data_IF_142703216789
#
_entry.id   IF_142703216789
#
_cell.length_a   1.000
_cell.length_b   1.000
_cell.length_c   1.000
_cell.angle_alpha   90.00
_cell.angle_beta   90.00
_cell.angle_gamma   90.00
#
_symmetry.space_group_name_H-M   'P 1'
#
loop_
_entity.id
_entity.type
_entity.pdbx_description
1 polymer ?
#
# COMPACT_ATOMS: atom_id res chain seq x y z
N UNK A 1 15.74 -6.86 -1.60
CA UNK A 1 15.19 -6.14 -1.16
C UNK A 1 15.58 -4.69 -0.94
N UNK A 2 14.56 -4.05 -1.29
CA UNK A 2 14.81 -2.35 -1.12
C UNK A 2 14.35 -1.24 -0.09
N UNK A 3 15.18 -0.67 0.18
CA UNK A 3 15.23 0.26 1.61
C UNK A 3 14.78 1.74 1.15
N UNK A 4 13.95 1.95 1.74
CA UNK A 4 13.66 3.49 1.40
C UNK A 4 13.82 4.19 2.58
N UNK A 5 15.07 4.78 2.93
CA UNK A 5 14.91 6.30 3.59
C UNK A 5 14.65 8.05 3.38
N UNK A 6 14.02 8.23 3.60
CA UNK A 6 13.16 9.24 3.48
C UNK A 6 13.22 9.57 1.71
N UNK A 7 13.53 10.19 0.85
CA UNK A 7 14.15 10.43 -0.26
C UNK A 7 14.90 9.07 -1.10
N UNK A 8 15.38 8.49 -0.49
CA UNK A 8 16.22 7.64 -0.53
C UNK A 8 16.36 5.80 -0.87
N UNK A 9 15.92 5.88 -1.68
CA UNK A 9 15.90 4.10 -2.59
C UNK A 9 16.99 3.63 -2.85
N UNK A 10 17.10 2.23 -1.71
CA UNK A 10 18.04 1.30 -2.86
C UNK A 10 17.82 0.30 -3.29
N UNK A 11 18.46 -0.82 -3.69
CA UNK A 11 18.60 -1.59 -3.64
C UNK A 11 19.80 -2.76 -3.17
N UNK A 12 19.97 -3.79 -2.12
CA UNK A 12 20.93 -3.91 -1.82
C UNK A 12 21.30 -5.31 -2.62
N UNK A 13 20.89 -5.55 -3.48
CA UNK A 13 21.63 -6.72 -4.16
C UNK A 13 21.29 -6.18 -5.79
N UNK A 14 22.00 -6.66 -6.77
CA UNK A 14 21.70 -6.82 -8.26
C UNK A 14 20.65 -6.77 -8.45
N UNK A 15 19.78 -6.04 -9.54
CA UNK A 15 18.77 -6.75 -9.97
C UNK A 15 18.19 -8.19 -10.67
N UNK A 16 17.22 -8.81 -9.86
CA UNK A 16 16.78 -9.88 -10.75
C UNK A 16 15.57 -10.11 -11.30
N UNK A 17 15.02 -11.14 -12.07
CA UNK A 17 14.04 -10.96 -12.71
C UNK A 17 12.58 -10.51 -11.58
N UNK A 18 12.96 -10.96 -10.82
CA UNK A 18 11.59 -10.80 -10.00
C UNK A 18 11.62 -8.88 -10.08
N UNK A 19 12.64 -8.31 -9.95
CA UNK A 19 12.69 -6.92 -9.31
C UNK A 19 12.48 -6.30 -10.75
N UNK A 20 12.93 -6.77 -11.76
CA UNK A 20 12.43 -6.48 -13.10
C UNK A 20 11.31 -6.97 -13.62
N UNK A 21 10.64 -7.45 -12.75
CA UNK A 21 9.26 -7.73 -13.99
C UNK A 21 8.20 -6.68 -12.44
N UNK A 22 8.62 -6.13 -11.31
CA UNK A 22 7.84 -5.71 -10.20
C UNK A 22 8.31 -4.29 -11.14
N UNK A 23 9.37 -3.84 -11.85
CA UNK A 23 9.14 -2.44 -12.50
C UNK A 23 8.95 -2.24 -13.53
N UNK A 24 8.41 -3.28 -14.25
CA UNK A 24 7.35 -3.13 -15.32
C UNK A 24 6.16 -3.00 -15.08
N UNK A 25 5.75 -3.78 -13.65
CA UNK A 25 4.46 -3.70 -13.57
C UNK A 25 4.32 -2.18 -12.78
N UNK A 26 4.88 -1.71 -12.40
CA UNK A 26 5.11 0.24 -11.99
C UNK A 26 5.45 0.78 -12.53
N UNK A 27 6.17 0.80 -13.55
CA UNK A 27 6.66 1.59 -14.35
C UNK A 27 7.72 2.68 -13.89
N UNK A 28 8.04 2.01 -12.55
CA UNK A 28 9.52 3.11 -11.92
C UNK A 28 10.22 2.54 -12.04
N UNK A 29 11.78 3.23 -11.68
CA UNK A 29 13.20 3.22 -11.55
C UNK A 29 13.12 2.42 -11.04
N UNK A 30 14.36 1.67 -11.10
CA UNK A 30 15.04 0.84 -9.32
C UNK A 30 16.36 1.90 -9.70
N UNK A 31 16.00 1.49 -7.44
CA UNK A 31 17.00 2.12 -7.59
C UNK A 31 18.49 1.88 -7.51
N UNK A 32 19.61 2.63 -6.92
CA UNK A 32 21.12 2.52 -6.88
C UNK A 32 20.89 1.03 -6.39
N UNK A 33 22.36 0.05 -6.65
CA UNK A 33 22.90 -0.70 -5.75
C UNK A 33 23.48 -0.77 -4.66
N UNK A 34 23.17 -0.57 -3.61
CA UNK A 34 23.91 -0.11 -2.08
C UNK A 34 23.89 -1.41 -1.31
N UNK A 35 25.38 -1.19 -0.61
CA UNK A 35 24.53 -2.12 0.43
C UNK A 35 24.47 -1.43 1.76
N UNK A 36 23.43 -1.92 2.55
CA UNK A 36 22.53 -1.58 3.74
C UNK A 36 23.60 -1.24 4.91
N UNK A 37 23.82 0.00 5.39
CA UNK A 37 25.00 -0.12 6.56
C UNK A 37 24.43 -0.11 7.85
N UNK A 38 23.47 -0.79 7.97
CA UNK A 38 23.13 -1.65 8.92
C UNK A 38 22.76 -0.39 10.44
N UNK A 39 22.44 0.65 10.10
CA UNK A 39 22.47 1.83 11.10
C UNK A 39 21.25 3.28 10.28
N UNK A 40 21.33 3.46 9.39
CA UNK A 40 20.08 4.09 9.31
C UNK A 40 18.81 3.49 9.17
N UNK A 41 17.66 4.60 9.57
CA UNK A 41 16.55 4.17 9.61
C UNK A 41 15.64 3.76 8.49
N UNK A 42 15.22 2.64 8.48
CA UNK A 42 14.36 1.84 7.54
C UNK A 42 12.98 2.49 7.59
N UNK A 43 12.15 3.06 6.80
CA UNK A 43 11.11 4.00 6.15
C UNK A 43 10.03 2.76 6.17
N UNK A 44 10.63 1.73 4.95
CA UNK A 44 10.05 1.09 4.37
C UNK A 44 10.62 -0.07 3.43
N UNK A 45 10.27 -1.41 3.42
CA UNK A 45 11.30 -2.35 3.00
C UNK A 45 10.05 -3.05 1.88
N UNK A 46 10.83 -3.64 0.93
CA UNK A 46 10.04 -4.46 0.31
C UNK A 46 11.10 -5.92 -0.12
N UNK A 47 10.89 -6.60 -0.25
CA UNK A 47 10.76 -7.88 -0.42
C UNK A 47 10.35 -8.47 -2.06
N UNK A 48 11.65 -8.90 -2.92
CA UNK A 48 11.33 -9.87 -4.05
C UNK A 48 11.10 -11.41 -4.50
N UNK A 49 10.09 -11.89 -4.89
CA UNK A 49 10.53 -13.40 -4.94
C UNK A 49 9.19 -13.41 -6.49
N UNK A 50 9.25 -14.61 -6.19
CA UNK A 50 8.08 -15.43 -7.31
C UNK A 50 6.60 -15.05 -6.92
N UNK A 51 5.76 -14.81 -8.15
CA UNK A 51 4.47 -14.06 -8.19
C UNK A 51 3.57 -15.63 -7.35
N UNK A 52 2.85 -15.12 -6.61
CA UNK A 52 1.95 -16.12 -5.57
C UNK A 52 2.70 -16.34 -4.95
N UNK A 53 3.96 -16.35 -4.31
CA UNK A 53 4.62 -16.76 -3.25
C UNK A 53 4.38 -16.78 -2.08
N UNK A 54 4.24 -17.61 -0.86
CA UNK A 54 3.60 -17.41 0.54
C UNK A 54 4.33 -16.15 1.18
N UNK A 55 5.97 -15.77 0.86
CA UNK A 55 7.05 -15.47 1.93
C UNK A 55 6.95 -15.82 3.09
N UNK A 56 6.44 -17.19 3.31
CA UNK A 56 6.85 -18.19 4.58
C UNK A 56 7.85 -17.80 5.17
N UNK A 57 9.11 -17.79 4.45
CA UNK A 57 10.28 -17.82 5.20
C UNK A 57 10.16 -15.86 6.27
N UNK A 58 9.75 -15.07 6.30
CA UNK A 58 9.57 -13.75 6.61
C UNK A 58 8.45 -13.80 7.36
N UNK A 59 7.01 -14.15 7.22
CA UNK A 59 5.89 -14.71 8.34
C UNK A 59 6.02 -14.38 9.46
N UNK A 60 7.19 -15.42 10.00
CA UNK A 60 7.72 -15.58 11.15
C UNK A 60 8.40 -15.15 11.86
N UNK A 61 8.68 -13.40 11.31
CA UNK A 61 9.64 -13.40 12.10
C UNK A 61 9.36 -12.06 12.97
N UNK A 62 9.76 -12.04 13.97
CA UNK A 62 8.97 -10.80 14.99
C UNK A 62 9.23 -9.25 14.98
N UNK A 63 8.02 -8.49 14.95
CA UNK A 63 8.15 -7.16 14.67
C UNK A 63 7.85 -6.45 13.56
N UNK A 64 7.86 -7.42 12.61
CA UNK A 64 7.40 -6.73 11.12
C UNK A 64 5.75 -7.93 10.58
N UNK A 65 5.18 -6.96 9.45
CA UNK A 65 4.68 -7.65 8.54
C UNK A 65 4.73 -7.78 7.37
N UNK A 66 4.63 -8.85 6.77
CA UNK A 66 4.57 -8.64 5.14
C UNK A 66 3.44 -8.84 4.47
N UNK A 67 3.22 -8.07 3.30
CA UNK A 67 1.87 -7.91 2.72
C UNK A 67 2.28 -8.26 1.14
N UNK A 68 1.84 -9.36 0.83
CA UNK A 68 2.16 -10.02 -0.46
C UNK A 68 1.44 -8.96 -1.81
N UNK A 69 1.84 -8.49 -2.74
CA UNK A 69 1.48 -7.67 -3.70
C UNK A 69 0.94 -8.47 -4.89
N UNK A 70 0.39 -7.49 -5.90
CA UNK A 70 -0.07 -8.37 -7.29
C UNK A 70 0.64 -8.32 -8.37
N UNK A 71 2.22 -8.51 -7.82
CA UNK A 71 3.46 -9.04 -8.83
C UNK A 71 4.28 -9.62 -8.15
N UNK A 72 5.18 -9.50 -8.69
CA UNK A 72 6.54 -10.58 -7.72
C UNK A 72 7.20 -9.94 -6.41
N UNK A 73 6.72 -8.75 -5.76
CA UNK A 73 7.05 -8.57 -4.88
C UNK A 73 6.19 -8.85 -3.50
N UNK A 74 6.31 -8.24 -2.02
CA UNK A 74 5.96 -7.91 -0.98
C UNK A 74 6.02 -6.83 -0.48
N UNK A 75 5.51 -5.78 0.22
CA UNK A 75 5.84 -4.75 1.28
C UNK A 75 6.05 -4.93 2.45
N UNK A 76 7.01 -4.84 3.09
CA UNK A 76 7.22 -5.00 4.61
C UNK A 76 7.51 -3.61 5.71
N UNK A 77 6.12 -3.99 6.15
CA UNK A 77 5.89 -2.86 7.58
C UNK A 77 6.80 -3.05 8.81
N UNK A 78 6.04 -2.12 9.90
CA UNK A 78 6.52 -2.59 11.24
C UNK A 78 5.18 -3.28 11.93
N UNK A 79 4.97 -4.46 12.18
CA UNK A 79 3.95 -5.08 12.96
C UNK A 79 3.10 -3.91 13.84
N UNK A 80 2.33 -4.40 13.38
CA UNK A 80 0.79 -3.55 13.88
C UNK A 80 0.86 -1.89 12.86
N UNK A 81 1.87 -1.64 12.38
CA UNK A 81 1.59 -0.43 11.34
C UNK A 81 0.53 -0.51 10.08
N UNK A 82 0.47 0.22 9.92
CA UNK A 82 -1.23 0.10 8.73
C UNK A 82 -1.65 1.08 8.36
N UNK A 83 -2.22 1.53 7.51
CA UNK A 83 -3.14 2.39 6.48
C UNK A 83 -4.18 2.89 7.74
N UNK A 84 -4.88 2.08 8.51
CA UNK A 84 -5.59 1.93 9.61
C UNK A 84 -5.21 2.39 10.93
N UNK A 85 -4.32 1.76 11.20
CA UNK A 85 -3.90 2.43 12.66
C UNK A 85 -2.79 3.48 12.15
N UNK A 86 -2.22 4.38 11.04
CA UNK A 86 -1.57 5.44 10.75
C UNK A 86 -3.02 6.31 10.81
N UNK A 87 -3.72 6.56 10.16
CA UNK A 87 -5.50 7.65 9.98
C UNK A 87 -5.70 7.82 12.03
N UNK A 88 -5.45 6.54 12.38
CA UNK A 88 -6.29 5.96 13.98
C UNK A 88 -5.55 7.52 14.55
N UNK A 89 -3.88 7.54 14.49
CA UNK A 89 -2.78 8.39 15.05
C UNK A 89 -3.12 9.74 14.36
N UNK A 90 -3.26 9.97 13.33
CA UNK A 90 -3.50 11.05 12.69
C UNK A 90 -4.63 11.87 13.54
N UNK A 91 -5.98 10.80 13.35
CA UNK A 91 -7.38 10.87 14.40
C UNK A 91 -7.09 11.77 15.62
N UNK A 92 -5.99 11.21 16.29
CA UNK A 92 -5.47 11.74 17.70
C UNK A 92 -4.84 13.21 17.90
N UNK A 93 -4.12 13.19 16.74
CA UNK A 93 -3.69 14.80 16.35
C UNK A 93 -4.63 15.81 16.29
N UNK A 94 -5.69 15.60 15.36
CA UNK A 94 -6.61 16.26 14.62
C UNK A 94 -8.01 16.68 15.65
N UNK A 95 -7.88 15.18 16.67
CA UNK A 95 -8.93 15.68 17.96
C UNK A 95 -10.46 15.21 16.71
N UNK A 96 -10.03 14.27 15.88
CA UNK A 96 -11.14 13.47 14.81
C UNK A 96 -11.17 12.01 14.68
N UNK A 97 -12.20 11.37 14.84
CA UNK A 97 -12.36 9.97 14.37
C UNK A 97 -13.15 9.94 13.00
N UNK A 98 -13.61 10.89 12.59
CA UNK A 98 -14.12 11.31 11.31
C UNK A 98 -13.38 11.10 10.43
N UNK A 99 -13.47 10.18 8.79
CA UNK A 99 -13.00 10.18 7.89
C UNK A 99 -13.44 9.23 6.77
N UNK A 100 -12.98 10.06 5.30
CA UNK A 100 -13.71 9.36 4.50
C UNK A 100 -11.92 8.75 3.75
N UNK A 101 -12.44 7.29 2.84
CA UNK A 101 -11.01 6.68 2.62
C UNK A 101 -11.40 6.20 0.80
N UNK A 102 -10.44 6.50 -0.04
CA UNK A 102 -10.52 5.42 -1.04
C UNK A 102 -9.25 4.75 -1.11
N UNK A 103 -9.89 3.38 -1.88
CA UNK A 103 -8.70 2.70 -1.98
C UNK A 103 -9.37 1.36 -2.78
N UNK A 104 -8.40 0.42 -3.34
CA UNK A 104 -8.49 -0.52 -4.18
C UNK A 104 -8.13 -1.76 -4.17
N UNK A 105 -7.29 -1.78 -2.75
CA UNK A 105 -7.12 -3.33 -2.52
C UNK A 105 -6.73 -3.86 -1.39
N UNK A 106 -6.51 -4.98 -0.99
CA UNK A 106 -6.59 -6.00 0.45
C UNK A 106 -6.16 -5.02 1.31
N UNK A 107 -4.81 -4.05 1.42
CA UNK A 107 -4.54 -3.04 2.64
C UNK A 107 -5.00 -2.36 2.50
N UNK A 108 -6.13 -1.99 1.91
CA UNK A 108 -7.17 -1.16 2.39
C UNK A 108 -8.35 -1.19 3.38
N UNK A 109 -8.72 -2.44 3.07
CA UNK A 109 -9.70 -3.09 3.94
C UNK A 109 -10.08 -2.52 5.23
N UNK A 110 -8.74 -2.84 6.06
CA UNK A 110 -9.46 -2.45 7.34
C UNK A 110 -9.31 -0.64 7.50
N UNK A 111 -8.56 0.53 6.98
CA UNK A 111 -8.92 1.12 6.87
C UNK A 111 -10.81 1.45 6.50
N UNK A 112 -11.13 0.78 5.43
CA UNK A 112 -12.46 0.98 5.10
C UNK A 112 -13.62 0.62 6.33
N UNK A 113 -13.38 -0.01 6.84
CA UNK A 113 -13.88 -0.75 8.01
C UNK A 113 -14.33 0.32 8.95
N UNK A 114 -13.14 1.14 9.47
CA UNK A 114 -13.44 2.00 10.45
C UNK A 114 -13.70 3.57 10.26
N UNK A 115 -13.86 3.47 8.32
CA UNK A 115 -13.92 4.77 7.65
C UNK A 115 -15.64 5.66 8.05
N UNK A 116 -15.95 6.48 8.19
CA UNK A 116 -17.79 7.06 7.83
C UNK A 116 -18.14 6.85 6.55
N UNK A 117 -16.85 6.87 5.54
CA UNK A 117 -17.52 6.67 4.39
C UNK A 117 -16.42 5.74 3.90
N UNK A 118 -16.70 4.72 3.12
CA UNK A 118 -15.39 4.01 2.40
C UNK A 118 -15.46 3.62 0.75
N UNK A 119 -14.99 4.06 -0.09
CA UNK A 119 -15.13 4.27 -1.57
C UNK A 119 -14.24 3.08 -2.27
N UNK A 120 -14.33 2.26 -2.61
CA UNK A 120 -13.87 1.45 -3.61
C UNK A 120 -13.78 2.02 -4.62
N UNK A 121 -12.20 1.63 -5.58
CA UNK A 121 -12.45 2.10 -6.90
C UNK A 121 -12.82 0.98 -7.85
N UNK A 122 -13.47 1.45 -9.25
CA UNK A 122 -13.84 0.34 -10.20
C UNK A 122 -13.23 -0.54 -10.63
N UNK A 123 -11.49 -0.43 -10.46
CA UNK A 123 -10.44 -1.46 -10.84
C UNK A 123 -10.16 -2.25 -9.73
N UNK A 124 -10.73 -1.63 -8.46
CA UNK A 124 -10.25 -2.41 -7.42
C UNK A 124 -10.71 -3.87 -7.10
N UNK A 125 -9.85 -5.00 -6.43
CA UNK A 125 -10.74 -6.23 -6.39
C UNK A 125 -11.28 -6.35 -5.72
N UNK A 126 -12.15 -7.60 -5.84
CA UNK A 126 -13.36 -8.49 -5.20
C UNK A 126 -13.76 -8.25 -4.04
N UNK A 127 -12.69 -8.45 -3.38
CA UNK A 127 -12.56 -8.34 -1.53
C UNK A 127 -13.14 -7.26 -1.10
N UNK A 128 -11.80 -5.90 -1.80
CA UNK A 128 -11.98 -4.69 -1.03
C UNK A 128 -13.50 -4.26 -1.87
N UNK A 129 -14.07 -4.12 -3.22
CA UNK A 129 -15.17 -3.93 -3.88
C UNK A 129 -16.49 -4.19 -2.49
N UNK A 130 -16.21 -5.25 -2.17
CA UNK A 130 -17.39 -6.21 -1.10
C UNK A 130 -17.45 -5.40 0.51
N UNK A 131 -16.22 -5.01 1.24
CA UNK A 131 -15.94 -4.12 1.62
C UNK A 131 -16.38 -2.72 2.15
N UNK A 132 -16.35 -2.14 0.76
CA UNK A 132 -16.51 -0.94 0.81
C UNK A 132 -18.28 -0.35 0.54
N UNK A 133 -18.22 1.28 1.43
CA UNK A 133 -19.46 1.59 1.08
C UNK A 133 -20.59 1.61 -0.32
N UNK A 134 -19.50 2.19 -1.17
CA UNK A 134 -19.58 2.41 -2.47
C UNK A 134 -18.69 1.92 -3.69
N UNK A 135 -18.95 1.71 -4.46
CA UNK A 135 -18.16 1.25 -5.44
C UNK A 135 -17.83 2.27 -6.64
N UNK A 136 -16.92 3.36 -6.66
CA UNK A 136 -17.05 3.81 -7.90
C UNK A 136 -16.33 3.87 -9.06
N UNK A 137 -16.24 4.68 -10.05
CA UNK A 137 -15.64 4.51 -11.51
C UNK A 137 -14.58 3.96 -11.62
N UNK A 138 -13.45 3.16 -12.66
CA UNK A 138 -12.21 3.18 -12.56
C UNK A 138 -11.59 5.02 -12.57
N UNK A 139 -10.23 4.20 -12.14
CA UNK A 139 -9.16 5.56 -12.11
C UNK A 139 -8.81 5.99 -13.36
N UNK A 140 -9.44 5.57 -14.29
CA UNK A 140 -9.00 5.98 -15.61
C UNK A 140 -10.09 6.46 -16.11
N UNK A 141 -11.05 6.30 -15.07
CA UNK A 141 -12.68 6.82 -15.94
C UNK A 141 -12.91 8.21 -14.51
N UNK A 142 -12.31 9.04 -14.40
CA UNK A 142 -12.24 9.68 -13.22
C UNK A 142 -13.51 9.47 -11.82
N UNK A 143 -12.72 7.99 -11.75
CA UNK A 143 -13.61 7.55 -9.96
C UNK A 143 -14.10 8.38 -8.90
N UNK A 144 -12.29 8.90 -8.28
CA UNK A 144 -12.70 9.78 -7.40
C UNK A 144 -12.99 11.18 -7.48
N UNK A 145 -13.29 11.84 -8.82
CA UNK A 145 -13.98 12.69 -8.89
C UNK A 145 -15.37 12.48 -8.73
N UNK A 146 -15.87 11.44 -9.39
CA UNK A 146 -17.24 11.11 -9.42
C UNK A 146 -17.93 10.88 -8.08
N UNK A 147 -16.89 10.33 -7.25
CA UNK A 147 -17.46 10.16 -5.74
C UNK A 147 -17.81 10.88 -5.26
N UNK A 148 -16.95 11.86 -5.53
CA UNK A 148 -16.69 13.11 -4.51
C UNK A 148 -17.43 14.05 -4.90
N UNK A 149 -18.26 14.10 -6.04
CA UNK A 149 -19.77 14.84 -6.69
C UNK A 149 -20.59 13.81 -6.14
N UNK A 150 -20.52 12.46 -5.76
CA UNK A 150 -21.65 11.45 -5.56
C UNK A 150 -22.45 11.75 -3.94
N UNK A 151 -21.00 11.91 -3.12
CA UNK A 151 -20.84 12.49 -1.96
C UNK A 151 -21.59 13.56 -1.79
N UNK A 152 -21.40 15.07 -2.73
CA UNK A 152 -21.40 16.63 -1.96
C UNK A 152 -20.20 16.48 -1.61
N UNK A 153 -19.27 16.19 -1.93
CA UNK A 153 -17.68 17.00 -1.28
C UNK A 153 -17.23 18.32 -2.20
N UNK A 154 -17.23 17.87 -3.24
CA UNK A 154 -17.41 18.77 -4.30
C UNK A 154 -18.37 19.09 -5.27
N UNK A 155 -18.76 20.87 -5.33
CA UNK A 155 -19.55 20.82 -6.70
C UNK A 155 -19.32 20.69 -8.04
N UNK A 156 -20.17 20.29 -8.89
CA UNK A 156 -19.75 20.24 -10.29
C UNK A 156 -19.60 21.78 -10.66
#
# INVERSE_FOLDING_TARGET
AVTLKKEHRIITKEPDEYVLETQRYFGNQIGPVEKYNGIDLVDMMIIYGPKGWDYKPFLDLEGISVLPGLSCFADVAIAGVSKATGIMELGKVLGSDHYVCFGDSQNDIEMMKHASSSICMGNGDVMTKAEADYVTADIDDDGIYKACIHFGYIKE
#
